data_IF_971073673581
#
_entry.id   IF_971073673581
#
_cell.length_a   1.000
_cell.length_b   1.000
_cell.length_c   1.000
_cell.angle_alpha   90.00
_cell.angle_beta   90.00
_cell.angle_gamma   90.00
#
_symmetry.space_group_name_H-M   'P 1'
#
loop_
_entity.id
_entity.type
_entity.pdbx_description
1 polymer ?
#
# COMPACT_ATOMS: atom_id res chain seq x y z
N UNK A 1 -41.02 5.36 36.33
CA UNK A 1 -40.74 5.13 37.34
C UNK A 1 -39.95 4.19 38.22
N UNK A 2 -38.99 5.23 38.48
CA UNK A 2 -37.87 4.83 39.36
C UNK A 2 -38.39 3.44 40.74
N UNK A 3 -37.38 2.34 41.15
CA UNK A 3 -37.27 1.59 41.82
C UNK A 3 -35.66 2.30 42.87
N UNK A 4 -34.90 2.41 43.52
CA UNK A 4 -33.73 2.61 43.80
C UNK A 4 -33.34 1.43 44.61
N UNK A 5 -32.24 1.03 44.25
CA UNK A 5 -31.74 -0.26 45.21
C UNK A 5 -30.68 0.99 46.04
N UNK A 6 -31.34 0.95 47.51
CA UNK A 6 -30.28 1.39 48.79
C UNK A 6 -29.91 -0.06 48.89
N UNK A 7 -28.18 0.56 48.27
CA UNK A 7 -26.52 0.25 49.32
C UNK A 7 -26.78 0.62 50.54
N UNK A 8 -27.04 0.13 51.60
CA UNK A 8 -26.72 1.12 53.45
C UNK A 8 -24.95 0.27 53.37
N UNK A 9 -24.43 1.68 53.70
CA UNK A 9 -23.57 1.51 54.25
C UNK A 9 -23.43 1.31 55.53
N UNK A 10 -22.99 0.38 56.34
CA UNK A 10 -22.86 0.35 57.91
C UNK A 10 -21.73 0.23 57.83
N UNK A 11 -20.75 1.40 58.53
CA UNK A 11 -20.16 1.95 59.62
C UNK A 11 -20.64 1.76 60.67
N UNK A 12 -20.23 0.54 61.48
CA UNK A 12 -20.53 0.27 63.00
C UNK A 12 -19.65 -0.35 63.57
N UNK A 13 -18.61 0.70 64.66
CA UNK A 13 -17.65 0.74 65.77
C UNK A 13 -18.23 -1.06 66.77
N UNK A 14 -17.00 -1.47 67.06
CA UNK A 14 -17.16 -2.65 67.65
C UNK A 14 -17.64 -2.29 69.43
N UNK A 15 -19.04 -1.85 69.57
CA UNK A 15 -19.79 -2.17 70.82
C UNK A 15 -20.28 -3.36 71.02
N UNK A 16 -19.99 -4.99 71.86
CA UNK A 16 -20.18 -5.85 72.20
C UNK A 16 -21.64 -5.67 72.45
N UNK A 17 -22.31 -6.06 71.98
CA UNK A 17 -24.06 -6.18 71.56
C UNK A 17 -24.68 -7.68 71.20
N UNK A 18 -24.60 -8.69 72.07
CA UNK A 18 -25.29 -9.88 71.37
C UNK A 18 -27.32 -9.53 70.90
N UNK A 19 -27.06 -9.43 69.27
CA UNK A 19 -28.26 -8.98 68.97
C UNK A 19 -29.17 -10.69 68.80
N UNK A 20 -30.36 -10.86 69.47
CA UNK A 20 -31.01 -12.29 68.88
C UNK A 20 -32.18 -11.64 68.24
N UNK A 21 -31.38 -11.95 66.80
CA UNK A 21 -32.35 -12.34 65.85
C UNK A 21 -33.85 -13.18 65.90
N UNK A 22 -34.95 -12.89 65.73
CA UNK A 22 -36.41 -14.16 65.48
C UNK A 22 -35.63 -15.01 64.42
N UNK A 23 -36.07 -15.95 64.61
CA UNK A 23 -35.63 -17.13 63.33
C UNK A 23 -36.82 -16.75 62.53
N UNK A 24 -37.77 -16.68 62.91
CA UNK A 24 -39.30 -16.88 62.39
C UNK A 24 -40.03 -15.41 60.73
N UNK A 25 -38.10 -15.16 60.46
CA UNK A 25 -38.15 -14.39 59.43
C UNK A 25 -37.69 -14.55 57.80
N UNK A 26 -37.06 -15.53 58.44
CA UNK A 26 -35.84 -16.37 57.39
C UNK A 26 -36.84 -17.46 56.54
N UNK A 27 -37.63 -17.19 55.56
CA UNK A 27 -37.61 -17.94 54.49
C UNK A 27 -36.61 -18.12 53.65
N UNK A 28 -36.09 -19.78 53.89
CA UNK A 28 -35.05 -20.75 53.49
C UNK A 28 -35.77 -20.74 52.10
N UNK A 29 -35.13 -19.85 50.94
CA UNK A 29 -35.62 -19.91 49.53
C UNK A 29 -34.65 -21.40 49.30
N UNK A 30 -35.35 -22.55 48.81
CA UNK A 30 -34.85 -23.52 48.36
C UNK A 30 -33.80 -23.28 47.06
N UNK A 31 -32.76 -23.11 47.26
CA UNK A 31 -31.97 -22.61 45.58
C UNK A 31 -31.87 -24.41 45.21
N UNK A 32 -32.56 -24.65 44.53
CA UNK A 32 -32.43 -25.66 43.63
C UNK A 32 -30.73 -25.71 43.06
N UNK A 33 -29.69 -27.12 42.90
CA UNK A 33 -28.45 -27.31 42.57
C UNK A 33 -28.98 -26.81 41.08
N UNK A 34 -27.42 -26.04 40.43
CA UNK A 34 -27.41 -25.75 39.21
C UNK A 34 -27.91 -27.05 38.08
N UNK A 35 -28.32 -26.66 36.90
CA UNK A 35 -28.14 -27.96 36.21
C UNK A 35 -26.86 -28.08 35.96
N UNK A 36 -26.50 -29.11 35.56
CA UNK A 36 -25.25 -29.84 35.36
C UNK A 36 -24.42 -29.08 33.82
N UNK A 37 -23.34 -29.13 33.92
CA UNK A 37 -22.69 -27.84 32.69
C UNK A 37 -22.88 -29.20 31.40
N UNK A 38 -23.21 -28.71 30.22
CA UNK A 38 -23.03 -29.45 29.29
C UNK A 38 -21.53 -29.25 28.20
N UNK A 39 -21.40 -28.04 28.96
CA UNK A 39 -20.02 -27.75 28.70
C UNK A 39 -19.64 -25.69 29.08
N UNK A 40 -18.48 -25.13 29.02
CA UNK A 40 -18.02 -24.05 29.63
C UNK A 40 -16.51 -24.03 28.49
N UNK A 41 -16.35 -22.29 28.52
CA UNK A 41 -15.67 -21.55 28.05
C UNK A 41 -14.41 -21.71 29.08
N UNK A 42 -13.44 -22.59 29.19
CA UNK A 42 -12.43 -22.60 30.72
C UNK A 42 -11.26 -22.03 30.39
N UNK A 43 -10.81 -21.25 29.36
CA UNK A 43 -10.12 -20.04 28.97
C UNK A 43 -10.67 -19.12 28.13
N UNK A 44 -10.16 -17.71 28.25
CA UNK A 44 -10.67 -16.09 27.66
C UNK A 44 -9.35 -15.42 27.73
N UNK A 45 -8.83 -15.09 26.21
CA UNK A 45 -8.01 -14.26 26.10
C UNK A 45 -8.43 -13.32 25.10
N UNK A 46 -8.73 -12.07 25.21
CA UNK A 46 -8.69 -11.12 24.39
C UNK A 46 -7.67 -9.80 24.68
N UNK A 47 -7.08 -10.21 23.06
CA UNK A 47 -6.13 -8.63 22.58
C UNK A 47 -6.99 -7.91 21.23
N UNK A 48 -7.15 -6.89 21.83
CA UNK A 48 -7.64 -5.81 20.94
C UNK A 48 -6.84 -4.80 20.18
N UNK A 49 -6.82 -4.71 18.85
CA UNK A 49 -6.18 -3.14 17.70
C UNK A 49 -6.92 -2.25 17.46
N UNK A 50 -6.68 -1.39 17.94
CA UNK A 50 -7.58 0.25 18.02
C UNK A 50 -6.29 0.21 16.64
N UNK A 51 -7.69 0.82 15.38
CA UNK A 51 -7.31 1.71 14.47
C UNK A 51 -8.02 2.71 14.10
N UNK A 52 -7.87 3.71 13.05
CA UNK A 52 -8.93 4.90 13.60
C UNK A 52 -9.68 5.25 13.44
N UNK A 53 -11.14 4.38 12.70
CA UNK A 53 -11.93 4.05 12.56
C UNK A 53 -12.92 2.97 13.83
N UNK A 54 -11.82 1.96 13.73
CA UNK A 54 -12.58 0.41 14.13
C UNK A 54 -11.67 0.12 15.42
N UNK A 55 -12.08 -0.90 16.19
CA UNK A 55 -11.29 -1.85 16.90
C UNK A 55 -11.33 -3.41 16.75
N UNK A 56 -10.41 -3.47 16.14
CA UNK A 56 -10.24 -5.12 15.89
C UNK A 56 -9.81 -5.86 16.91
N UNK A 57 -10.90 -7.27 17.62
CA UNK A 57 -10.82 -8.32 18.12
C UNK A 57 -10.29 -9.06 18.24
N UNK A 58 -9.20 -9.94 18.35
CA UNK A 58 -8.86 -11.09 18.12
C UNK A 58 -9.16 -11.65 19.30
N UNK A 59 -10.12 -13.01 19.72
CA UNK A 59 -10.76 -13.83 21.07
C UNK A 59 -9.95 -15.10 21.09
N UNK A 60 -8.82 -15.74 21.28
CA UNK A 60 -8.77 -17.01 21.88
C UNK A 60 -9.68 -17.72 22.85
N UNK A 61 -9.69 -18.56 22.70
CA UNK A 61 -11.11 -19.30 23.61
C UNK A 61 -10.42 -21.05 23.90
N UNK A 62 -10.60 -21.52 24.56
CA UNK A 62 -10.67 -22.74 25.33
C UNK A 62 -11.88 -23.38 25.69
N UNK A 63 -12.39 -23.99 24.84
CA UNK A 63 -14.16 -24.20 25.18
C UNK A 63 -13.68 -25.76 25.52
N UNK A 64 -14.50 -26.54 26.50
CA UNK A 64 -14.94 -27.84 26.94
C UNK A 64 -16.04 -28.02 26.60
N UNK A 65 -16.75 -29.24 25.98
CA UNK A 65 -18.39 -29.98 26.32
C UNK A 65 -17.99 -30.99 27.12
N UNK A 66 -18.38 -31.23 27.97
CA UNK A 66 -18.49 -32.64 29.09
C UNK A 66 -19.41 -33.78 28.59
N UNK A 67 -20.71 -32.82 28.12
CA UNK A 67 -22.04 -33.82 27.55
C UNK A 67 -21.48 -34.24 25.82
N UNK A 68 -21.43 -35.26 25.54
CA UNK A 68 -21.61 -36.11 24.17
C UNK A 68 -22.82 -36.94 23.89
N UNK A 69 -24.06 -36.57 24.70
CA UNK A 69 -25.15 -37.29 24.66
C UNK A 69 -25.99 -36.41 23.84
N UNK A 70 -26.44 -35.44 23.93
CA UNK A 70 -26.66 -34.23 23.04
C UNK A 70 -26.18 -33.58 22.51
N UNK A 71 -26.72 -32.32 21.21
CA UNK A 71 -26.10 -31.39 21.07
C UNK A 71 -26.08 -29.61 21.98
N UNK A 72 -24.20 -29.38 21.94
CA UNK A 72 -24.10 -28.73 22.94
C UNK A 72 -24.27 -27.19 22.52
N UNK A 73 -24.67 -26.40 22.65
CA UNK A 73 -24.68 -24.95 21.94
C UNK A 73 -24.44 -24.10 23.00
N UNK A 74 -22.88 -23.46 22.92
CA UNK A 74 -22.37 -22.12 23.68
C UNK A 74 -22.28 -20.55 23.06
N UNK A 75 -22.73 -19.90 23.85
CA UNK A 75 -23.03 -18.75 23.23
C UNK A 75 -21.46 -17.95 23.84
N UNK A 76 -20.40 -17.51 22.70
CA UNK A 76 -19.68 -17.10 22.89
C UNK A 76 -19.21 -15.60 22.84
N UNK A 77 -20.14 -15.00 21.81
CA UNK A 77 -19.78 -13.46 21.97
C UNK A 77 -21.19 -12.71 21.47
N UNK A 78 -21.63 -11.61 21.81
CA UNK A 78 -23.32 -10.95 21.10
C UNK A 78 -22.66 -10.05 20.18
N UNK A 79 -23.08 -10.18 18.84
CA UNK A 79 -22.80 -9.03 17.81
C UNK A 79 -23.95 -8.11 18.02
N UNK A 80 -23.48 -6.73 18.57
CA UNK A 80 -24.43 -5.46 18.67
C UNK A 80 -24.00 -4.93 17.09
N UNK A 81 -24.88 -4.07 17.46
CA UNK A 81 -24.88 -2.71 15.95
C UNK A 81 -23.25 -2.30 15.99
N UNK A 82 -22.04 -2.50 14.55
CA UNK A 82 -21.49 -2.41 14.55
C UNK A 82 -20.26 -3.40 14.58
N UNK A 83 -20.72 -4.64 14.94
CA UNK A 83 -19.75 -5.96 15.25
C UNK A 83 -20.15 -6.69 14.26
N UNK A 84 -19.05 -7.52 14.10
CA UNK A 84 -19.11 -7.73 12.59
C UNK A 84 -17.89 -8.97 13.06
N UNK A 85 -18.21 -10.39 12.87
CA UNK A 85 -17.36 -11.43 12.78
C UNK A 85 -16.39 -11.63 11.37
N UNK A 86 -14.99 -11.63 11.63
CA UNK A 86 -14.21 -11.63 10.37
C UNK A 86 -13.72 -12.53 9.77
N UNK A 87 -13.25 -13.39 11.25
CA UNK A 87 -12.87 -14.92 10.89
C UNK A 87 -13.06 -15.36 11.84
N UNK A 88 -13.38 -17.66 11.90
CA UNK A 88 -13.49 -18.20 12.72
C UNK A 88 -12.77 -19.30 12.52
N UNK A 89 -12.26 -19.83 13.52
CA UNK A 89 -11.15 -21.00 13.29
C UNK A 89 -11.92 -22.19 12.69
N UNK A 90 -11.70 -22.75 11.89
CA UNK A 90 -12.21 -24.28 11.54
C UNK A 90 -12.12 -25.27 12.14
N UNK A 91 -12.90 -25.86 13.00
CA UNK A 91 -12.24 -27.34 14.15
C UNK A 91 -13.27 -28.76 13.72
N UNK A 92 -12.51 -29.40 13.88
CA UNK A 92 -13.10 -30.87 13.76
C UNK A 92 -13.93 -30.86 14.92
N UNK A 93 -15.27 -31.74 14.57
CA UNK A 93 -16.05 -31.77 15.34
C UNK A 93 -17.01 -30.85 16.23
N UNK A 94 -16.71 -29.69 15.82
CA UNK A 94 -17.38 -28.30 16.11
C UNK A 94 -17.44 -27.08 15.35
N UNK A 95 -19.19 -26.37 15.17
CA UNK A 95 -19.26 -25.79 14.67
C UNK A 95 -18.78 -24.12 15.24
N UNK A 96 -18.57 -23.20 14.60
CA UNK A 96 -18.85 -21.96 15.29
C UNK A 96 -19.46 -21.62 14.11
N UNK A 97 -20.67 -20.73 14.85
CA UNK A 97 -21.43 -20.10 13.64
C UNK A 97 -22.15 -19.18 14.34
N UNK A 98 -22.70 -18.21 13.21
CA UNK A 98 -23.90 -17.13 13.89
C UNK A 98 -24.53 -17.30 13.67
N UNK A 99 -25.96 -16.69 14.78
CA UNK A 99 -26.94 -17.56 15.38
C UNK A 99 -28.20 -16.13 15.77
N UNK A 100 -28.88 -15.76 15.24
CA UNK A 100 -29.75 -14.52 16.13
C UNK A 100 -28.60 -13.80 16.66
N UNK A 101 -27.81 -12.98 16.04
CA UNK A 101 -26.75 -11.88 16.68
C UNK A 101 -26.09 -12.84 17.70
N UNK A 102 -25.39 -13.88 17.52
CA UNK A 102 -24.36 -14.34 18.31
C UNK A 102 -23.44 -15.68 17.77
N UNK A 103 -22.58 -15.36 17.95
CA UNK A 103 -21.82 -16.64 18.22
C UNK A 103 -21.43 -17.46 18.90
N UNK A 104 -21.92 -18.96 18.21
CA UNK A 104 -22.23 -19.65 18.90
C UNK A 104 -21.22 -20.93 18.63
N UNK A 105 -20.66 -21.44 19.49
CA UNK A 105 -19.88 -23.34 19.19
C UNK A 105 -20.99 -23.61 19.85
N UNK A 106 -21.21 -24.63 18.41
CA UNK A 106 -22.19 -26.16 18.59
C UNK A 106 -21.27 -27.45 18.23
N UNK A 107 -21.71 -28.18 18.96
CA UNK A 107 -21.18 -29.77 19.11
C UNK A 107 -22.09 -30.96 19.57
N UNK A 108 -22.08 -32.28 19.07
CA UNK A 108 -21.99 -33.24 19.43
C UNK A 108 -20.74 -34.09 20.27
N UNK A 109 -19.98 -33.71 20.01
CA UNK A 109 -18.95 -34.16 20.91
C UNK A 109 -18.06 -33.80 21.90
N UNK A 110 -18.30 -34.49 22.95
CA UNK A 110 -17.50 -34.45 24.29
C UNK A 110 -15.93 -33.99 23.97
N UNK A 111 -15.02 -32.98 24.34
CA UNK A 111 -14.09 -32.84 23.59
C UNK A 111 -13.58 -31.46 24.35
N UNK A 112 -11.92 -30.83 24.01
CA UNK A 112 -11.52 -29.40 24.63
C UNK A 112 -11.00 -29.17 23.37
N UNK A 113 -11.64 -27.55 22.45
CA UNK A 113 -10.98 -27.07 21.56
C UNK A 113 -10.32 -25.44 21.98
N UNK A 114 -9.45 -25.13 21.10
CA UNK A 114 -8.89 -23.83 21.11
C UNK A 114 -9.17 -23.39 19.74
N UNK A 115 -9.98 -22.26 19.94
CA UNK A 115 -11.09 -21.03 18.86
C UNK A 115 -10.55 -20.31 19.32
N UNK A 116 -9.44 -19.20 17.27
CA UNK A 116 -9.12 -18.08 17.71
C UNK A 116 -10.64 -17.67 16.46
N UNK A 117 -10.88 -16.54 17.16
CA UNK A 117 -12.00 -15.37 16.69
C UNK A 117 -11.79 -14.21 16.35
N UNK A 118 -11.99 -13.57 15.37
CA UNK A 118 -11.86 -12.25 14.79
C UNK A 118 -13.06 -11.18 14.49
N UNK A 119 -13.19 -10.33 15.41
CA UNK A 119 -13.98 -9.75 14.94
C UNK A 119 -13.77 -8.03 14.37
N UNK A 120 -14.56 -7.54 13.54
CA UNK A 120 -14.43 -5.71 13.26
C UNK A 120 -15.15 -4.68 14.16
N UNK A 121 -14.97 -4.00 15.11
CA UNK A 121 -15.60 -3.49 15.94
C UNK A 121 -16.09 -1.89 15.34
N UNK A 122 -16.92 -1.49 14.78
CA UNK A 122 -16.92 0.00 13.99
C UNK A 122 -16.82 0.64 15.57
N UNK A 123 -16.58 1.88 15.53
CA UNK A 123 -16.47 3.25 17.04
C UNK A 123 -17.47 3.83 15.85
N UNK A 124 -17.95 4.41 16.78
CA UNK A 124 -19.24 5.48 16.75
C UNK A 124 -18.41 6.55 15.90
N UNK A 125 -19.03 7.20 15.16
CA UNK A 125 -18.84 8.65 14.31
C UNK A 125 -18.61 9.77 15.09
N UNK A 126 -17.60 10.50 15.04
CA UNK A 126 -16.76 11.67 16.07
C UNK A 126 -15.65 11.42 16.52
N UNK A 127 -14.50 12.83 17.05
CA UNK A 127 -13.87 12.88 17.54
C UNK A 127 -13.38 11.66 18.74
N UNK A 128 -14.03 11.35 19.36
CA UNK A 128 -14.13 10.02 20.66
C UNK A 128 -14.78 8.96 19.74
N UNK A 129 -14.39 7.71 19.73
CA UNK A 129 -14.87 6.48 18.98
C UNK A 129 -14.89 6.12 20.14
N UNK A 130 -16.59 5.55 20.25
CA UNK A 130 -16.89 4.25 21.22
C UNK A 130 -17.19 3.04 20.56
N UNK A 131 -16.53 2.11 20.87
CA UNK A 131 -16.94 0.56 21.07
C UNK A 131 -17.51 -0.17 21.43
N UNK A 132 -18.37 -0.79 21.90
CA UNK A 132 -19.12 -1.86 23.04
C UNK A 132 -18.75 -3.67 22.01
N UNK A 133 -18.12 -4.14 22.71
CA UNK A 133 -17.80 -5.41 22.48
C UNK A 133 -18.48 -6.28 23.69
N UNK A 134 -19.39 -7.51 22.97
CA UNK A 134 -20.36 -7.97 24.40
C UNK A 134 -19.99 -9.67 24.41
N UNK A 135 -19.47 -10.30 25.64
CA UNK A 135 -19.91 -11.93 25.79
C UNK A 135 -21.22 -12.59 25.55
N UNK A 136 -20.86 -13.32 25.22
CA UNK A 136 -22.27 -14.53 25.47
C UNK A 136 -22.32 -14.77 26.59
N UNK A 137 -23.35 -15.18 26.96
CA UNK A 137 -24.34 -15.68 28.33
C UNK A 137 -23.24 -16.89 28.81
N UNK A 138 -22.19 -17.72 27.98
CA UNK A 138 -21.71 -18.99 28.65
C UNK A 138 -20.09 -18.61 28.49
N UNK A 139 -19.75 -17.38 28.10
CA UNK A 139 -18.37 -16.94 28.25
C UNK A 139 -17.93 -16.15 29.60
N UNK A 140 -16.60 -16.56 29.96
CA UNK A 140 -16.77 -15.62 31.08
C UNK A 140 -16.15 -14.56 31.01
N UNK A 141 -15.97 -13.78 32.22
CA UNK A 141 -15.57 -12.21 32.32
C UNK A 141 -14.13 -12.21 32.26
N UNK A 142 -13.64 -11.91 30.98
CA UNK A 142 -12.42 -11.61 30.69
C UNK A 142 -11.72 -9.96 31.14
N UNK A 143 -10.65 -10.17 30.33
CA UNK A 143 -9.63 -8.75 30.80
C UNK A 143 -9.22 -8.88 28.99
N UNK A 144 -9.42 -7.48 27.97
CA UNK A 144 -9.18 -7.26 27.18
C UNK A 144 -8.03 -6.28 26.63
N UNK A 145 -7.06 -6.67 26.52
CA UNK A 145 -5.90 -6.15 26.23
C UNK A 145 -5.48 -5.37 25.22
N UNK A 146 -5.30 -4.10 24.98
CA UNK A 146 -5.28 -2.97 24.05
C UNK A 146 -3.71 -3.60 23.73
N UNK A 147 -3.47 -3.99 22.46
CA UNK A 147 -1.66 -2.90 21.89
C UNK A 147 -2.07 -2.35 20.91
N UNK A 148 -1.45 -0.83 21.12
CA UNK A 148 -1.83 -0.05 20.48
C UNK A 148 -0.44 -0.07 19.56
N UNK A 149 -0.36 -0.36 17.87
CA UNK A 149 0.63 -0.56 17.34
C UNK A 149 1.65 0.88 16.83
N UNK A 150 3.09 0.44 17.14
CA UNK A 150 3.93 1.31 17.40
C UNK A 150 3.65 2.47 15.92
N UNK A 151 2.92 2.18 14.90
CA UNK A 151 2.53 3.67 14.86
C UNK A 151 1.19 4.82 15.06
N UNK A 152 0.81 4.62 16.47
CA UNK A 152 -0.16 5.18 16.82
C UNK A 152 0.37 5.18 18.28
N UNK A 153 2.18 5.22 18.45
CA UNK A 153 2.60 5.77 19.94
C UNK A 153 2.19 7.26 20.51
N UNK A 154 1.66 8.06 19.45
CA UNK A 154 0.62 9.73 20.03
C UNK A 154 -0.64 9.57 20.08
N UNK A 155 -1.09 8.62 20.44
CA UNK A 155 -2.11 8.72 21.44
C UNK A 155 -2.25 9.03 23.04
N UNK A 156 -1.98 10.85 22.70
CA UNK A 156 -1.98 11.47 24.04
C UNK A 156 -3.14 11.06 25.55
N UNK A 157 -4.06 10.24 24.62
CA UNK A 157 -4.39 9.65 25.99
C UNK A 157 -4.87 8.21 25.47
N UNK A 158 -4.05 7.11 26.07
CA UNK A 158 -3.99 6.03 25.70
C UNK A 158 -5.86 5.46 25.69
N UNK A 159 -6.21 4.17 24.10
CA UNK A 159 -7.48 3.93 24.86
C UNK A 159 -7.54 3.22 25.88
N UNK A 160 -9.00 3.84 26.47
CA UNK A 160 -9.83 3.47 27.93
C UNK A 160 -10.18 2.07 27.93
N UNK A 161 -9.90 0.90 27.97
CA UNK A 161 -10.94 -0.24 28.39
C UNK A 161 -11.93 -0.41 29.83
N UNK A 162 -13.16 -0.12 29.71
CA UNK A 162 -13.81 -0.53 30.54
C UNK A 162 -14.85 -1.82 30.62
N UNK A 163 -14.28 -2.50 31.36
CA UNK A 163 -15.40 -4.10 31.75
C UNK A 163 -16.31 -3.71 32.51
N UNK A 164 -18.00 -3.66 32.28
CA UNK A 164 -18.82 -3.34 32.88
C UNK A 164 -20.20 -4.25 32.42
N UNK A 165 -20.43 -5.01 33.30
CA UNK A 165 -21.23 -6.27 32.98
C UNK A 165 -21.42 -6.67 32.19
N UNK A 166 -20.15 -7.78 31.78
CA UNK A 166 -19.91 -8.41 30.31
C UNK A 166 -19.56 -7.83 29.30
N UNK A 167 -19.72 -6.55 29.26
CA UNK A 167 -18.78 -5.31 28.16
C UNK A 167 -18.12 -5.13 28.29
N UNK A 168 -17.06 -5.00 27.46
CA UNK A 168 -15.76 -4.53 27.32
C UNK A 168 -16.20 -3.11 26.17
N UNK A 169 -16.73 -2.15 27.01
CA UNK A 169 -16.53 -0.26 26.23
C UNK A 169 -15.31 0.00 26.28
N UNK A 170 -14.72 0.19 24.83
CA UNK A 170 -13.53 0.91 24.47
C UNK A 170 -13.29 2.16 24.13
N UNK A 171 -12.82 2.85 24.60
CA UNK A 171 -12.91 4.76 24.33
C UNK A 171 -11.34 5.25 23.88
N UNK A 172 -11.50 5.38 22.29
CA UNK A 172 -10.54 6.02 21.79
C UNK A 172 -10.66 7.28 20.96
N UNK A 173 -9.68 8.32 21.34
CA UNK A 173 -9.62 9.55 20.64
C UNK A 173 -9.26 9.61 19.52
N UNK A 174 -9.68 9.56 18.27
CA UNK A 174 -8.54 9.96 17.18
C UNK A 174 -8.12 11.37 17.21
N UNK A 175 -7.03 10.95 17.53
CA UNK A 175 -6.28 12.32 17.05
C UNK A 175 -6.52 12.12 15.61
N UNK A 176 -7.19 12.90 15.42
CA UNK A 176 -7.18 13.02 13.45
C UNK A 176 -5.78 13.88 13.39
N UNK A 177 -4.53 12.83 13.22
CA UNK A 177 -3.00 13.15 12.54
C UNK A 177 -3.83 13.39 11.26
N UNK A 178 -4.26 14.07 10.78
CA UNK A 178 -4.09 15.09 9.97
C UNK A 178 -2.52 15.81 10.42
N UNK A 179 -1.60 15.06 10.76
CA UNK A 179 -0.50 15.60 11.34
C UNK A 179 -0.24 14.74 10.50
N UNK A 180 0.14 15.43 8.78
CA UNK A 180 1.53 16.18 8.96
C UNK A 180 2.16 16.04 9.59
N UNK A 181 2.97 15.13 10.10
CA UNK A 181 4.15 14.84 10.37
C UNK A 181 4.85 16.07 10.38
N UNK A 182 5.10 17.04 10.74
CA UNK A 182 6.01 17.75 11.30
C UNK A 182 7.74 17.25 11.20
N UNK A 183 7.95 16.30 10.20
CA UNK A 183 8.70 16.21 9.45
C UNK A 183 8.71 17.52 9.41
N UNK A 184 9.58 18.33 9.41
CA UNK A 184 9.84 19.88 9.17
C UNK A 184 9.26 19.97 8.24
N UNK A 185 7.77 20.32 7.71
CA UNK A 185 7.06 20.04 5.90
C UNK A 185 8.55 20.66 5.26
N UNK A 186 9.31 19.43 4.63
CA UNK A 186 10.01 19.75 3.77
C UNK A 186 8.64 20.23 2.65
N UNK A 187 9.22 21.67 1.81
CA UNK A 187 8.33 22.43 0.83
C UNK A 187 7.84 21.06 -0.18
N UNK A 188 6.90 21.19 -0.87
CA UNK A 188 6.33 20.08 -1.41
C UNK A 188 7.62 19.95 -2.42
N UNK A 189 8.02 18.73 -2.62
CA UNK A 189 9.04 18.95 -3.71
C UNK A 189 8.55 18.84 -4.65
N UNK A 190 9.30 19.63 -5.59
CA UNK A 190 9.07 20.28 -6.95
C UNK A 190 9.31 18.70 -7.49
N UNK A 191 8.52 18.31 -8.63
CA UNK A 191 8.90 17.18 -9.18
C UNK A 191 9.75 17.15 -10.29
N UNK A 192 10.60 16.62 -10.50
CA UNK A 192 11.92 16.93 -11.16
C UNK A 192 12.56 15.68 -12.19
N UNK A 193 13.14 15.32 -13.30
CA UNK A 193 13.54 14.51 -13.45
C UNK A 193 15.02 14.60 -13.59
N UNK A 194 15.73 13.74 -12.47
CA UNK A 194 17.16 13.75 -12.51
C UNK A 194 17.97 13.15 -13.65
N UNK A 195 17.39 12.35 -14.25
CA UNK A 195 18.36 12.35 -15.51
C UNK A 195 17.01 11.38 -16.52
N UNK A 196 17.51 12.01 -17.85
CA UNK A 196 16.83 10.77 -18.64
C UNK A 196 17.86 10.85 -19.49
N UNK A 197 17.66 9.40 -19.60
CA UNK A 197 19.09 8.37 -20.87
C UNK A 197 18.20 7.94 -22.31
N UNK A 198 18.53 8.63 -23.30
CA UNK A 198 18.09 8.43 -24.64
C UNK A 198 19.02 7.66 -25.28
N UNK A 199 18.39 6.54 -25.89
CA UNK A 199 19.28 5.53 -27.09
C UNK A 199 18.66 5.70 -28.22
N UNK A 200 19.07 6.47 -29.42
CA UNK A 200 18.53 5.88 -30.70
C UNK A 200 19.92 5.32 -31.33
N UNK A 201 18.92 4.56 -32.12
CA UNK A 201 19.66 3.29 -33.11
C UNK A 201 19.13 3.82 -34.49
N UNK A 202 19.84 4.00 -35.41
CA UNK A 202 19.23 4.27 -37.29
C UNK A 202 20.26 3.15 -38.05
N UNK A 203 19.05 2.47 -39.09
CA UNK A 203 19.79 1.21 -39.57
C UNK A 203 19.77 2.00 -41.20
N UNK A 204 20.70 2.03 -42.27
CA UNK A 204 20.70 2.27 -43.61
C UNK A 204 19.50 2.44 -44.33
N UNK A 205 18.94 1.86 -43.80
CA UNK A 205 17.09 2.17 -44.75
C UNK A 205 16.54 3.27 -44.43
N UNK A 206 16.91 4.17 -43.16
CA UNK A 206 15.86 5.23 -42.82
C UNK A 206 15.48 5.18 -41.81
N UNK A 207 15.11 3.55 -41.05
CA UNK A 207 14.09 3.23 -40.27
C UNK A 207 15.01 3.67 -38.46
N UNK A 208 14.40 4.42 -37.83
CA UNK A 208 15.19 4.82 -36.95
C UNK A 208 14.42 4.23 -34.91
N UNK A 209 15.05 4.07 -34.41
CA UNK A 209 13.90 4.13 -33.04
C UNK A 209 14.98 4.47 -32.07
N UNK A 210 14.41 5.33 -30.98
CA UNK A 210 14.48 6.19 -29.84
C UNK A 210 13.62 5.60 -28.49
N UNK A 211 14.81 4.82 -27.63
CA UNK A 211 14.53 4.66 -26.41
C UNK A 211 14.59 5.73 -25.28
N UNK A 212 13.74 6.53 -24.77
CA UNK A 212 13.97 7.17 -23.57
C UNK A 212 13.63 6.38 -22.27
N UNK A 213 14.30 6.98 -21.48
CA UNK A 213 14.04 6.47 -20.11
C UNK A 213 14.30 7.47 -19.16
N UNK A 214 13.35 8.20 -18.38
CA UNK A 214 12.76 9.28 -17.44
C UNK A 214 13.46 8.60 -15.98
N UNK A 215 14.13 9.42 -15.13
CA UNK A 215 14.69 8.70 -13.78
C UNK A 215 13.73 10.27 -12.79
N UNK A 216 12.53 9.80 -12.55
CA UNK A 216 11.99 10.78 -12.14
C UNK A 216 11.57 10.91 -10.33
N UNK A 217 12.22 11.96 -9.67
CA UNK A 217 11.80 12.09 -8.24
C UNK A 217 10.10 12.91 -7.68
N UNK A 218 9.41 12.42 -7.07
CA UNK A 218 8.43 12.83 -7.18
C UNK A 218 8.01 12.35 -5.38
N UNK A 219 6.73 13.40 -4.59
CA UNK A 219 6.50 12.80 -3.12
C UNK A 219 5.38 12.29 -3.59
N UNK A 220 4.57 12.24 -4.40
CA UNK A 220 3.10 12.15 -4.28
C UNK A 220 2.88 11.81 -5.77
N UNK A 221 1.53 11.31 -6.18
CA UNK A 221 0.48 11.49 -7.61
C UNK A 221 1.05 12.97 -8.44
N UNK A 222 1.92 12.90 -9.27
CA UNK A 222 2.03 14.39 -10.09
C UNK A 222 1.60 13.78 -11.61
N UNK A 223 0.96 14.61 -12.37
CA UNK A 223 0.96 15.19 -13.34
C UNK A 223 2.31 15.12 -14.32
N UNK A 224 2.64 14.22 -15.34
CA UNK A 224 3.59 14.23 -16.10
C UNK A 224 3.36 14.87 -17.77
N UNK A 225 3.66 15.50 -18.48
CA UNK A 225 3.35 15.97 -19.83
C UNK A 225 4.77 15.80 -19.94
N UNK A 226 4.77 15.09 -21.39
CA UNK A 226 5.63 15.34 -22.78
C UNK A 226 4.68 15.36 -23.53
N UNK A 227 5.87 16.30 -24.57
CA UNK A 227 5.58 16.95 -25.93
C UNK A 227 6.47 15.90 -27.37
N UNK A 228 5.83 15.02 -27.98
CA UNK A 228 6.53 14.28 -28.70
C UNK A 228 7.01 15.00 -30.55
N UNK A 229 7.95 15.01 -30.28
CA UNK A 229 8.63 15.55 -31.46
C UNK A 229 8.07 15.50 -33.04
N UNK A 230 7.73 16.27 -33.97
CA UNK A 230 7.15 15.86 -35.59
C UNK A 230 8.03 14.57 -36.14
N UNK A 231 7.27 13.95 -36.72
CA UNK A 231 7.30 12.67 -37.27
C UNK A 231 7.83 11.52 -36.27
N UNK A 232 8.15 11.10 -35.10
CA UNK A 232 8.21 10.33 -33.72
C UNK A 232 6.51 9.83 -33.89
N UNK A 233 6.27 8.63 -33.51
CA UNK A 233 5.53 7.60 -33.71
C UNK A 233 6.02 6.91 -32.15
N UNK A 234 4.95 7.15 -31.14
CA UNK A 234 5.02 6.42 -29.98
C UNK A 234 4.53 5.06 -29.76
N UNK A 235 5.39 3.91 -29.69
CA UNK A 235 4.67 2.62 -30.08
C UNK A 235 4.98 2.10 -28.64
N UNK A 236 5.71 2.03 -27.74
CA UNK A 236 5.79 1.69 -26.43
C UNK A 236 5.92 3.32 -25.25
N UNK A 237 5.09 2.32 -23.95
CA UNK A 237 5.10 3.08 -22.25
C UNK A 237 5.52 2.05 -21.75
N UNK A 238 5.95 2.44 -20.74
CA UNK A 238 6.23 2.10 -19.34
C UNK A 238 6.56 2.71 -18.08
N UNK A 239 5.66 2.57 -17.59
CA UNK A 239 5.88 3.59 -15.75
C UNK A 239 6.07 2.43 -14.84
N UNK A 240 7.44 2.51 -14.14
CA UNK A 240 7.60 1.41 -13.03
C UNK A 240 7.99 0.22 -13.47
N UNK A 241 8.64 0.38 -14.88
CA UNK A 241 8.76 -1.16 -15.29
C UNK A 241 7.17 -1.85 -15.49
N UNK A 242 5.73 -1.49 -15.74
CA UNK A 242 4.43 -1.93 -15.75
C UNK A 242 4.39 -1.27 -17.31
N UNK A 243 4.07 -1.96 -18.58
CA UNK A 243 3.11 -1.53 -20.00
C UNK A 243 1.98 -0.47 -19.44
N UNK A 244 1.99 0.60 -19.93
CA UNK A 244 0.65 1.20 -20.06
C UNK A 244 0.14 1.81 -21.59
N UNK A 245 -1.22 1.60 -21.46
CA UNK A 245 -1.58 2.45 -22.71
C UNK A 245 -0.83 3.28 -23.52
N UNK A 246 -0.69 3.15 -24.48
CA UNK A 246 -0.04 4.43 -25.40
C UNK A 246 -0.88 5.42 -25.66
N UNK A 247 -1.38 6.36 -25.42
CA UNK A 247 -1.66 7.58 -25.32
C UNK A 247 -2.15 8.48 -27.10
N UNK A 248 -3.14 8.57 -27.69
CA UNK A 248 -3.12 9.54 -28.58
C UNK A 248 -2.49 10.67 -28.36
N UNK A 249 -1.80 11.18 -30.11
CA UNK A 249 -2.04 12.49 -30.04
C UNK A 249 -0.16 12.56 -29.63
N UNK A 250 0.23 14.26 -29.77
CA UNK A 250 1.15 14.72 -29.90
C UNK A 250 2.02 15.08 -28.38
N UNK A 251 1.05 15.41 -27.65
CA UNK A 251 1.11 15.67 -26.12
C UNK A 251 0.30 15.02 -25.50
N UNK A 252 1.14 14.51 -24.64
CA UNK A 252 0.87 13.61 -24.08
C UNK A 252 0.96 13.22 -22.42
N UNK A 253 0.10 12.83 -21.24
CA UNK A 253 -0.40 13.02 -20.04
C UNK A 253 -0.26 11.91 -19.47
N UNK A 254 0.30 11.65 -18.49
CA UNK A 254 -0.15 10.83 -17.25
C UNK A 254 -0.15 11.20 -15.77
N UNK A 255 -0.60 10.60 -15.05
CA UNK A 255 -0.25 10.49 -13.56
C UNK A 255 0.94 9.59 -12.99
N UNK A 256 1.71 10.01 -12.64
CA UNK A 256 2.80 9.44 -12.09
C UNK A 256 2.65 9.40 -10.58
N UNK A 257 3.39 7.74 -9.95
CA UNK A 257 3.22 7.85 -8.79
C UNK A 257 4.35 7.27 -8.28
N UNK A 258 5.31 7.53 -7.61
CA UNK A 258 6.64 7.00 -7.03
C UNK A 258 6.69 4.89 -6.76
N UNK A 259 7.51 4.49 -7.15
CA UNK A 259 7.40 3.04 -7.21
C UNK A 259 7.21 2.25 -6.25
N UNK A 260 7.41 2.43 -5.14
CA UNK A 260 6.37 2.43 -3.69
C UNK A 260 6.19 3.20 -2.95
N UNK A 261 5.05 2.68 -2.46
CA UNK A 261 4.34 3.56 -0.93
C UNK A 261 6.59 4.15 -0.27
N UNK A 262 5.97 5.25 0.07
CA UNK A 262 7.50 5.57 1.00
C UNK A 262 8.51 6.17 0.41
N UNK A 263 8.93 5.47 -1.14
CA UNK A 263 10.25 6.32 -1.86
C UNK A 263 9.44 7.52 -2.46
N UNK A 264 10.40 8.01 -3.41
CA UNK A 264 10.52 9.38 -3.67
C UNK A 264 10.69 8.91 -5.45
N UNK A 265 11.06 8.17 -5.70
CA UNK A 265 11.39 7.56 -7.11
C UNK A 265 10.28 6.60 -7.79
N UNK A 266 10.38 7.42 -9.02
CA UNK A 266 10.14 6.44 -10.40
C UNK A 266 10.56 6.88 -11.69
N UNK A 267 10.40 5.64 -12.77
CA UNK A 267 10.68 5.26 -13.38
C UNK A 267 9.60 5.28 -14.79
N UNK A 268 9.90 6.46 -15.81
CA UNK A 268 9.54 6.28 -16.91
C UNK A 268 10.24 6.01 -18.68
N UNK A 269 9.51 4.92 -18.69
CA UNK A 269 9.98 4.74 -20.36
C UNK A 269 9.55 4.56 -22.13
N UNK A 270 10.24 4.98 -22.95
CA UNK A 270 9.12 5.60 -23.80
C UNK A 270 10.22 4.53 -24.80
N UNK A 271 9.19 3.94 -25.85
CA UNK A 271 9.81 3.95 -27.22
C UNK A 271 9.15 4.52 -27.79
N UNK A 272 10.17 5.14 -29.27
CA UNK A 272 9.61 5.92 -30.42
C UNK A 272 10.46 5.44 -31.45
N UNK A 273 9.48 5.83 -32.57
CA UNK A 273 9.84 4.82 -33.92
C UNK A 273 10.07 6.21 -35.30
N UNK A 274 10.76 6.36 -35.65
CA UNK A 274 10.43 7.38 -37.01
C UNK A 274 11.18 6.50 -38.20
N UNK A 275 10.89 6.95 -39.68
CA UNK A 275 11.48 6.59 -40.51
C UNK A 275 11.92 8.09 -40.93
N UNK A 276 13.11 8.32 -41.61
CA UNK A 276 13.92 9.50 -41.65
C UNK A 276 13.83 8.87 -43.42
N UNK A 277 13.58 8.43 -43.71
CA UNK A 277 13.67 7.89 -45.67
C UNK A 277 15.06 7.23 -45.73
N UNK A 278 15.05 6.49 -46.92
CA UNK A 278 16.90 6.32 -47.62
C UNK A 278 17.83 7.18 -47.53
N UNK A 279 18.86 6.70 -47.02
CA UNK A 279 20.14 7.28 -46.37
C UNK A 279 21.01 7.37 -48.23
N UNK A 280 20.77 8.76 -48.52
CA UNK A 280 21.44 9.01 -49.67
C UNK A 280 23.04 8.91 -49.29
N UNK A 281 24.08 9.16 -50.46
CA UNK A 281 25.28 9.06 -50.43
C UNK A 281 25.68 10.88 -49.48
N UNK A 282 25.18 11.23 -49.15
CA UNK A 282 25.35 12.19 -48.25
C UNK A 282 24.20 12.75 -48.00
N UNK A 283 24.05 13.65 -46.52
CA UNK A 283 22.80 14.51 -46.10
C UNK A 283 22.69 15.17 -44.94
N UNK A 284 21.57 15.66 -44.49
CA UNK A 284 21.48 15.83 -43.18
C UNK A 284 20.93 14.95 -42.11
N UNK A 285 20.29 14.87 -40.91
CA UNK A 285 19.83 14.17 -40.18
C UNK A 285 19.67 14.90 -38.65
N UNK A 286 18.35 15.62 -38.62
CA UNK A 286 17.53 16.37 -37.48
C UNK A 286 16.30 15.60 -36.36
N UNK A 287 17.35 15.19 -35.34
CA UNK A 287 17.01 14.32 -34.21
C UNK A 287 16.28 15.80 -32.95
N UNK A 288 15.56 15.82 -32.30
CA UNK A 288 14.10 16.11 -31.21
C UNK A 288 14.10 14.97 -30.19
N UNK A 289 14.62 15.36 -28.92
CA UNK A 289 13.79 14.10 -28.13
C UNK A 289 12.90 14.59 -27.39
N UNK A 290 11.96 14.37 -26.94
CA UNK A 290 10.57 14.33 -25.91
C UNK A 290 11.05 15.54 -25.25
N UNK A 291 10.43 17.00 -25.38
CA UNK A 291 10.09 18.03 -24.19
C UNK A 291 9.28 17.48 -22.93
N UNK A 292 9.66 17.70 -21.65
CA UNK A 292 8.77 17.61 -21.03
C UNK A 292 8.53 18.63 -19.76
N UNK A 293 7.14 18.13 -19.27
CA UNK A 293 6.69 19.67 -18.62
C UNK A 293 7.48 19.94 -16.91
N UNK A 294 8.08 18.81 -16.77
CA UNK A 294 9.00 19.01 -15.41
C UNK A 294 10.35 19.12 -16.02
N UNK A 295 10.90 20.00 -15.00
CA UNK A 295 12.49 20.33 -14.90
C UNK A 295 13.19 19.35 -14.86
N UNK A 296 14.19 18.89 -16.50
CA UNK A 296 15.27 18.00 -16.49
C UNK A 296 17.03 18.24 -16.17
N UNK A 297 17.23 17.47 -15.14
CA UNK A 297 18.15 17.79 -14.54
C UNK A 297 19.48 17.92 -15.56
N UNK A 298 19.37 16.35 -16.38
CA UNK A 298 20.22 16.06 -17.24
C UNK A 298 19.77 15.11 -18.03
N UNK A 299 20.68 15.73 -19.53
CA UNK A 299 19.28 14.48 -20.61
C UNK A 299 21.31 13.85 -21.30
N UNK A 300 21.40 12.79 -21.16
CA UNK A 300 22.26 12.11 -21.74
C UNK A 300 21.60 11.27 -23.22
N UNK A 301 22.54 11.14 -24.22
CA UNK A 301 22.37 10.73 -25.43
C UNK A 301 23.34 9.34 -25.90
N UNK A 302 23.00 8.40 -26.49
CA UNK A 302 23.88 7.06 -27.18
C UNK A 302 23.00 7.33 -28.27
N UNK A 303 23.88 7.50 -29.44
CA UNK A 303 23.14 7.58 -30.90
C UNK A 303 23.88 6.70 -31.66
N UNK A 304 23.35 5.42 -31.83
CA UNK A 304 24.12 3.91 -33.16
C UNK A 304 23.67 4.53 -34.40
N UNK A 305 24.55 4.73 -35.21
CA UNK A 305 24.68 4.86 -36.42
C UNK A 305 24.91 3.91 -37.49
N UNK A 306 24.87 3.95 -39.02
CA UNK A 306 25.26 3.10 -39.70
C UNK A 306 26.86 3.43 -39.72
N UNK A 307 27.79 2.33 -40.08
CA UNK A 307 29.36 2.61 -40.38
C UNK A 307 29.31 2.89 -41.41
N UNK A 308 28.91 2.95 -41.87
CA UNK A 308 29.07 3.12 -43.88
C UNK A 308 29.31 4.91 -43.89
N UNK A 309 28.72 5.50 -42.92
CA UNK A 309 28.47 7.26 -43.09
C UNK A 309 29.70 7.31 -42.17
N UNK A 310 30.77 8.49 -42.57
CA UNK A 310 30.76 9.49 -41.28
C UNK A 310 29.79 10.11 -41.29
N UNK A 311 30.01 10.48 -39.90
CA UNK A 311 28.73 11.00 -38.84
C UNK A 311 29.81 12.41 -38.42
N UNK A 312 28.97 13.92 -38.35
CA UNK A 312 29.74 15.01 -37.97
C UNK A 312 28.51 15.75 -37.86
N UNK A 313 29.11 15.68 -36.04
CA UNK A 313 28.06 17.36 -35.37
C UNK A 313 28.09 18.60 -36.25
N UNK A 314 26.52 18.79 -36.38
CA UNK A 314 26.27 20.37 -37.23
C UNK A 314 26.50 21.11 -36.14
N UNK A 315 25.07 20.82 -34.94
CA UNK A 315 24.45 21.45 -34.42
C UNK A 315 23.60 20.84 -33.32
N UNK A 316 22.13 22.20 -32.78
CA UNK A 316 21.19 21.37 -31.58
C UNK A 316 22.19 21.89 -30.62
N UNK A 317 21.17 21.35 -29.25
CA UNK A 317 21.18 21.89 -27.66
C UNK A 317 22.04 20.87 -27.50
N UNK A 318 22.42 19.35 -27.69
CA UNK A 318 23.28 18.15 -27.43
C UNK A 318 24.76 18.29 -28.07
N UNK A 319 25.33 18.41 -26.53
CA UNK A 319 27.14 18.68 -26.77
C UNK A 319 27.50 17.37 -26.85
N UNK A 320 29.01 17.19 -27.37
CA UNK A 320 29.61 15.86 -27.36
C UNK A 320 30.07 15.40 -26.12
N UNK A 321 29.59 14.07 -25.72
CA UNK A 321 30.33 13.38 -24.34
C UNK A 321 31.01 12.61 -24.26
N UNK A 322 32.66 12.44 -24.18
CA UNK A 322 33.24 11.51 -23.99
C UNK A 322 32.99 10.21 -23.09
N UNK A 323 32.13 10.55 -22.04
CA UNK A 323 31.71 9.30 -21.30
C UNK A 323 30.38 9.74 -21.03
N UNK A 324 28.87 8.66 -20.88
CA UNK A 324 27.77 8.58 -20.22
C UNK A 324 28.08 8.05 -19.23
N UNK A 325 26.99 8.32 -18.38
CA UNK A 325 27.20 8.09 -16.53
C UNK A 325 25.89 6.87 -16.29
N UNK A 326 25.68 6.10 -17.75
CA UNK A 326 25.39 4.71 -17.80
C UNK A 326 25.44 4.03 -19.04
N UNK A 327 25.47 2.70 -18.79
CA UNK A 327 26.23 2.24 -19.98
C UNK A 327 25.04 1.65 -20.91
N UNK A 328 25.37 1.99 -22.17
CA UNK A 328 23.84 1.93 -23.52
C UNK A 328 24.26 0.21 -23.60
N UNK A 329 23.17 -0.30 -24.25
CA UNK A 329 23.23 -1.74 -24.41
C UNK A 329 24.44 -1.26 -26.16
N UNK A 330 24.95 -2.57 -26.09
CA UNK A 330 25.83 -3.03 -27.41
C UNK A 330 25.13 -2.44 -28.88
N UNK A 331 25.07 -1.72 -29.67
CA UNK A 331 24.53 -2.23 -30.58
C UNK A 331 25.24 -2.14 -32.12
N UNK A 332 24.99 -2.18 -33.41
CA UNK A 332 26.02 -2.28 -34.32
C UNK A 332 25.77 -0.90 -34.83
N UNK A 333 27.17 -0.68 -35.13
CA UNK A 333 27.56 0.68 -36.18
C UNK A 333 28.63 1.66 -35.06
N UNK A 334 27.94 3.06 -35.91
CA UNK A 334 28.98 3.94 -35.08
C UNK A 334 28.30 4.69 -33.86
N UNK A 335 28.79 4.44 -32.39
CA UNK A 335 28.43 4.99 -31.38
C UNK A 335 29.31 6.63 -31.03
N UNK A 336 28.04 7.66 -30.91
CA UNK A 336 28.03 8.80 -30.41
C UNK A 336 27.69 9.16 -29.59
N UNK A 337 27.91 9.91 -28.67
CA UNK A 337 27.77 10.22 -27.40
C UNK A 337 27.79 11.78 -27.24
N UNK A 338 26.34 11.73 -26.36
CA UNK A 338 25.86 13.11 -26.28
C UNK A 338 25.47 13.68 -25.18
N UNK A 339 25.71 14.81 -24.60
CA UNK A 339 24.55 15.04 -22.93
C UNK A 339 24.64 16.64 -23.31
N UNK A 340 23.27 16.78 -21.85
CA UNK A 340 23.11 18.24 -21.96
C UNK A 340 22.74 18.52 -20.41
N UNK A 341 22.76 19.46 -20.04
CA UNK A 341 23.07 20.01 -18.48
C UNK A 341 21.54 20.87 -18.37
N UNK A 342 20.51 21.12 -17.40
CA UNK A 342 18.83 21.92 -17.20
C UNK A 342 18.56 22.37 -18.20
N UNK A 343 17.87 21.01 -18.84
CA UNK A 343 16.80 21.20 -19.57
C UNK A 343 15.93 21.94 -19.79
N UNK A 344 15.53 23.09 -20.46
CA UNK A 344 14.23 23.51 -20.46
C UNK A 344 12.79 22.48 -20.97
N UNK A 345 11.80 23.20 -21.11
CA UNK A 345 10.55 22.52 -21.49
C UNK A 345 10.36 21.99 -23.12
N UNK A 346 11.33 23.12 -23.64
CA UNK A 346 11.72 22.26 -25.49
C UNK A 346 12.53 21.16 -24.88
N UNK A 347 12.26 20.52 -25.78
CA UNK A 347 12.91 18.92 -26.12
C UNK A 347 14.52 19.41 -26.64
N UNK A 348 16.06 18.39 -26.18
CA UNK A 348 17.17 18.38 -26.83
C UNK A 348 16.76 18.28 -28.32
N UNK A 349 17.91 19.16 -28.76
CA UNK A 349 17.84 19.12 -30.18
C UNK A 349 19.50 18.50 -30.36
N UNK A 350 19.63 17.71 -31.38
CA UNK A 350 20.89 17.31 -32.41
C UNK A 350 20.68 17.37 -34.15
N UNK A 351 21.70 17.81 -34.83
CA UNK A 351 21.61 18.09 -35.66
C UNK A 351 23.44 17.33 -36.29
N UNK A 352 22.68 16.30 -37.52
CA UNK A 352 24.44 15.38 -37.93
C UNK A 352 24.10 15.51 -39.38
N UNK A 353 25.52 16.04 -40.16
CA UNK A 353 25.86 15.47 -41.12
C UNK A 353 26.22 14.07 -41.59
N UNK A 354 26.46 13.09 -42.46
CA UNK A 354 26.88 12.38 -43.39
C UNK A 354 26.92 12.40 -44.66
N UNK A 355 28.23 11.36 -44.82
CA UNK A 355 28.42 11.15 -46.02
C UNK A 355 29.26 9.98 -46.16
N UNK A 356 29.29 9.53 -47.20
CA UNK A 356 29.47 7.64 -47.61
C UNK A 356 31.13 7.93 -47.82
N UNK A 357 32.30 7.64 -47.16
CA UNK A 357 33.91 7.84 -47.36
C UNK A 357 34.35 6.72 -48.83
N UNK A 358 33.80 7.25 -50.18
CA UNK A 358 34.29 6.62 -51.17
C UNK A 358 35.72 6.47 -51.23
N UNK A 359 36.37 7.99 -50.70
CA UNK A 359 37.96 7.34 -50.41
C UNK A 359 38.73 6.69 -49.82
N UNK A 360 38.16 4.76 -50.14
CA UNK A 360 38.84 3.72 -49.86
C UNK A 360 38.19 2.26 -49.71
N UNK A 361 37.13 2.23 -49.91
CA UNK A 361 36.00 0.85 -50.27
C UNK A 361 35.27 0.71 -51.51
N UNK A 362 35.44 1.34 -52.71
CA UNK A 362 34.75 0.91 -53.42
C UNK A 362 35.83 0.30 -54.73
N UNK A 363 37.03 0.99 -54.60
CA UNK A 363 38.16 0.27 -55.39
C UNK A 363 39.33 -0.43 -54.77
N UNK A 364 38.99 -1.45 -54.55
CA UNK A 364 39.62 -2.69 -54.25
C UNK A 364 39.41 -3.70 -55.59
N UNK A 365 39.56 -3.09 -56.67
CA UNK A 365 39.24 -4.05 -57.88
C UNK A 365 40.43 -5.03 -58.00
N UNK A 366 40.22 -6.24 -57.62
CA UNK A 366 41.18 -6.87 -57.80
C UNK A 366 42.55 -6.96 -59.28
N UNK A 367 43.09 -5.83 -59.04
CA UNK A 367 43.99 -6.22 -60.12
C UNK A 367 45.09 -7.47 -60.17
N UNK A 368 44.40 -8.70 -60.06
CA UNK A 368 45.12 -9.70 -60.74
C UNK A 368 46.17 -9.43 -61.93
N UNK A 369 47.27 -9.54 -61.76
CA UNK A 369 48.16 -10.19 -62.56
C UNK A 369 49.65 -9.60 -62.00
#
# INVERSE_FOLDING_TARGET
MTSALVALLLTASPSSGTVTLPLSEYQLVEVLPPAPMAGAVTSQRLTGRVTNDSLEVTAHLVVSIIDATKWTKLSLFRLTPGVTLVDSSQVEGALVAVQHGEVVLVSKTAGTWNLELKFSVTGGDGAQHTARFTRGADTMDGVLKLEVDGEFAELQHGAEVRSENGAWNVRWKTVSTRQQQVVAARPPMEPVITAANAQLVSTVEGRARLTVQYALELDREQRLTLKLPEAWVMTRVSLNGSAVVVPEGREVTWKVTPARPGEKTASLELTLERDFGVFHLSGRMGVTLPGASWPTARVESSVHLPAVFEWRRLGGSLEPAEALSWSPPSMPGKQLSFRQHLVAAAGPTLELAYSVDLAGRYFSLRGGR
#
